data_IF_235483884560
#
_entry.id   IF_235483884560
#
_cell.length_a   1.000
_cell.length_b   1.000
_cell.length_c   1.000
_cell.angle_alpha   90.00
_cell.angle_beta   90.00
_cell.angle_gamma   90.00
#
_symmetry.space_group_name_H-M   'P 1'
#
loop_
_entity.id
_entity.type
_entity.pdbx_description
1 polymer ?
#
# COMPACT_ATOMS: atom_id res chain seq x y z
N UNK A 1 -3.21 1.66 -3.08
CA UNK A 1 -2.57 0.67 -2.62
C UNK A 1 -3.88 -0.71 -2.39
N UNK A 2 -4.24 -2.16 -3.05
CA UNK A 2 -4.93 -2.75 -3.21
C UNK A 2 -4.85 -4.29 -2.35
N UNK A 3 -5.75 -4.60 -1.72
CA UNK A 3 -5.81 -5.68 -0.91
C UNK A 3 -5.76 -7.20 -1.60
N UNK A 4 -4.05 -7.85 -0.88
CA UNK A 4 -3.95 -8.64 -1.63
C UNK A 4 -4.43 -9.88 -0.34
N UNK A 5 -5.10 -11.26 -1.22
CA UNK A 5 -5.99 -11.79 -0.62
C UNK A 5 -5.02 -13.15 -0.14
N UNK A 6 -3.55 -13.04 -0.28
CA UNK A 6 -2.91 -14.26 0.11
C UNK A 6 -1.82 -13.94 1.44
N UNK A 7 -2.60 -12.63 2.02
CA UNK A 7 -1.89 -12.17 3.62
C UNK A 7 -2.06 -13.43 4.25
N UNK A 8 -1.52 -13.37 4.86
CA UNK A 8 -1.01 -15.26 6.18
C UNK A 8 -2.47 -14.88 6.96
N UNK A 9 -2.47 -13.85 7.34
CA UNK A 9 -3.42 -12.99 8.32
C UNK A 9 -4.77 -13.09 7.65
N UNK A 10 -5.12 -12.96 6.65
CA UNK A 10 -6.23 -13.67 5.88
C UNK A 10 -6.73 -14.88 6.02
N UNK A 11 -6.13 -15.99 5.49
CA UNK A 11 -5.54 -17.35 5.00
C UNK A 11 -5.68 -17.78 6.23
N UNK A 12 -5.22 -17.42 7.54
CA UNK A 12 -5.18 -18.00 8.85
C UNK A 12 -6.86 -18.02 9.42
N UNK A 13 -7.76 -16.87 8.95
CA UNK A 13 -8.88 -16.87 9.42
C UNK A 13 -10.09 -17.52 8.25
N UNK A 14 -9.78 -18.03 7.21
CA UNK A 14 -10.38 -18.76 6.38
C UNK A 14 -10.76 -20.22 6.87
N UNK A 15 -11.63 -20.40 6.70
CA UNK A 15 -12.72 -21.88 7.24
C UNK A 15 -12.15 -22.66 5.52
N UNK A 16 -12.10 -24.26 6.46
CA UNK A 16 -12.09 -25.23 4.85
C UNK A 16 -12.79 -24.93 4.04
N UNK A 17 -12.38 -24.35 2.64
CA UNK A 17 -13.37 -24.12 1.51
C UNK A 17 -13.75 -23.20 0.81
N UNK A 18 -13.65 -22.42 2.32
CA UNK A 18 -14.02 -20.10 2.19
C UNK A 18 -13.01 -19.75 1.29
N UNK A 19 -13.35 -18.71 0.37
CA UNK A 19 -12.36 -18.05 -0.44
C UNK A 19 -12.58 -16.30 0.54
N UNK A 20 -11.30 -15.80 0.49
CA UNK A 20 -11.19 -14.30 1.17
C UNK A 20 -12.79 -13.50 1.06
N UNK A 21 -13.01 -14.06 -0.47
CA UNK A 21 -14.58 -13.25 -0.96
C UNK A 21 -15.55 -13.51 0.26
N UNK A 22 -15.55 -14.69 0.77
CA UNK A 22 -16.59 -15.21 1.56
C UNK A 22 -16.78 -14.67 2.54
N UNK A 23 -15.23 -14.17 3.31
CA UNK A 23 -14.78 -13.51 4.69
C UNK A 23 -15.12 -11.62 4.77
N UNK A 24 -16.02 -11.18 3.44
CA UNK A 24 -15.55 -9.69 4.20
C UNK A 24 -15.38 -9.02 4.84
N UNK A 25 -15.54 -9.31 6.42
CA UNK A 25 -15.47 -9.37 7.82
C UNK A 25 -13.85 -8.90 8.33
N UNK A 26 -12.88 -9.97 7.40
CA UNK A 26 -11.52 -10.17 7.92
C UNK A 26 -11.25 -9.51 6.52
N UNK A 27 -11.51 -9.37 5.76
CA UNK A 27 -10.47 -8.69 4.59
C UNK A 27 -10.45 -7.22 4.81
N UNK A 28 -11.83 -6.77 4.96
CA UNK A 28 -12.03 -5.25 5.58
C UNK A 28 -11.20 -4.83 6.68
N UNK A 29 -11.19 -5.55 7.63
CA UNK A 29 -10.26 -5.30 8.96
C UNK A 29 -9.06 -5.59 8.46
N UNK A 30 -8.74 -6.55 8.15
CA UNK A 30 -6.95 -6.71 7.54
C UNK A 30 -6.23 -5.37 6.61
N UNK A 31 -7.16 -5.22 5.31
CA UNK A 31 -7.03 -4.05 4.42
C UNK A 31 -6.95 -2.69 5.32
N UNK A 32 -8.18 -2.42 6.34
CA UNK A 32 -8.05 -1.16 7.19
C UNK A 32 -6.99 -1.05 7.66
N UNK A 33 -6.22 -2.28 8.47
CA UNK A 33 -5.33 -1.83 9.28
C UNK A 33 -3.53 -1.85 8.64
N UNK A 34 -3.56 -2.52 7.43
CA UNK A 34 -2.83 -1.78 6.39
C UNK A 34 -2.75 -0.36 6.39
N UNK A 35 -3.97 -0.31 5.67
CA UNK A 35 -4.05 1.05 5.01
C UNK A 35 -3.69 2.32 6.27
N UNK A 36 -4.08 1.92 7.42
CA UNK A 36 -3.66 3.04 8.79
C UNK A 36 -1.98 3.03 8.67
N UNK A 37 -1.52 1.89 9.07
CA UNK A 37 0.37 1.57 8.77
C UNK A 37 0.72 2.58 7.67
N UNK A 38 0.25 2.09 6.35
CA UNK A 38 0.86 2.86 5.14
C UNK A 38 0.69 4.27 5.58
N UNK A 39 -0.31 4.76 6.19
CA UNK A 39 -0.77 6.39 6.02
C UNK A 39 -0.08 6.77 7.08
N UNK A 40 -0.08 6.23 8.07
CA UNK A 40 1.37 6.35 9.55
C UNK A 40 2.43 6.71 8.89
N UNK A 41 3.25 5.48 7.97
CA UNK A 41 4.59 6.19 7.55
C UNK A 41 4.44 7.10 7.06
N UNK A 42 3.78 7.63 6.04
CA UNK A 42 3.63 8.51 5.13
C UNK A 42 3.38 9.76 6.15
N UNK A 43 2.55 9.78 7.11
CA UNK A 43 1.70 11.63 7.55
C UNK A 43 2.49 11.09 8.98
N UNK A 44 3.06 10.11 9.56
CA UNK A 44 4.06 10.60 10.63
C UNK A 44 5.44 10.30 10.97
N UNK A 45 5.69 9.35 9.43
CA UNK A 45 7.41 8.66 9.73
C UNK A 45 7.71 9.37 8.48
N UNK A 46 6.79 10.21 7.96
CA UNK A 46 7.62 11.13 7.01
C UNK A 46 8.28 9.99 5.81
N UNK A 47 7.76 8.65 5.62
CA UNK A 47 8.96 8.32 4.20
C UNK A 47 9.01 8.66 3.46
N UNK A 48 8.26 9.59 2.44
CA UNK A 48 8.08 10.56 1.61
C UNK A 48 8.32 12.48 1.32
N UNK A 49 8.41 12.44 3.08
CA UNK A 49 8.44 13.62 3.07
C UNK A 49 7.16 14.19 3.77
N UNK A 50 7.09 15.76 4.26
CA UNK A 50 6.04 16.47 4.98
C UNK A 50 4.72 16.35 4.20
N UNK A 51 3.74 15.54 4.37
CA UNK A 51 2.46 16.07 4.15
C UNK A 51 1.93 17.06 4.94
N UNK A 52 0.92 18.05 3.91
CA UNK A 52 0.49 19.32 3.94
C UNK A 52 -1.34 18.70 4.40
N UNK A 53 -1.93 17.82 3.64
CA UNK A 53 -2.72 17.27 3.11
C UNK A 53 -3.25 16.12 2.61
N UNK A 54 -4.46 15.46 2.64
CA UNK A 54 -4.22 14.24 2.03
C UNK A 54 -6.15 14.38 1.30
N UNK A 55 -6.36 13.66 0.56
CA UNK A 55 -8.06 12.77 0.52
C UNK A 55 -7.60 11.42 -0.15
N UNK A 56 -8.62 10.57 0.60
CA UNK A 56 -8.62 8.99 -0.12
C UNK A 56 -10.27 8.61 -0.38
N UNK A 57 -10.20 7.45 -1.51
CA UNK A 57 -10.99 7.00 -1.60
C UNK A 57 -11.22 5.57 -1.35
N UNK A 58 -11.55 5.00 -0.27
CA UNK A 58 -12.04 3.33 -0.42
C UNK A 58 -12.48 3.08 -1.17
N UNK A 59 -11.96 2.06 -2.26
CA UNK A 59 -13.40 1.29 -3.44
C UNK A 59 -13.38 0.16 -3.47
N UNK A 60 -14.55 -0.68 -3.14
CA UNK A 60 -15.49 -1.91 -2.63
C UNK A 60 -15.70 -2.28 -4.42
N UNK A 61 -14.92 -2.88 -5.53
CA UNK A 61 -15.33 -3.84 -6.81
C UNK A 61 -16.73 -4.74 -6.37
N UNK A 62 -17.51 -5.22 -7.41
CA UNK A 62 -18.56 -5.85 -7.39
C UNK A 62 -18.08 -7.41 -6.81
N UNK A 63 -16.82 -7.66 -6.99
CA UNK A 63 -15.88 -8.97 -7.07
C UNK A 63 -14.50 -9.09 -6.59
N UNK A 64 -14.05 -7.48 -6.31
CA UNK A 64 -12.73 -7.50 -6.06
C UNK A 64 -12.61 -6.91 -4.79
N UNK A 65 -11.20 -6.95 -4.64
CA UNK A 65 -10.46 -6.91 -3.14
C UNK A 65 -10.74 -5.63 -2.85
N UNK A 66 -11.19 -4.89 -1.48
CA UNK A 66 -10.96 -3.27 -1.52
C UNK A 66 -9.70 -2.82 -1.99
N UNK A 67 -9.69 -1.19 -2.56
CA UNK A 67 -8.14 -0.77 -3.10
C UNK A 67 -8.34 0.61 -2.66
N UNK A 68 -7.51 1.25 -2.50
CA UNK A 68 -7.78 2.56 -1.93
C UNK A 68 -7.19 3.43 -3.19
N UNK A 69 -7.64 4.63 -2.92
CA UNK A 69 -7.13 5.58 -4.29
C UNK A 69 -6.79 7.13 -3.18
N UNK A 70 -5.56 7.38 -3.16
CA UNK A 70 -4.75 8.67 -2.23
C UNK A 70 -4.46 9.23 -2.90
N UNK A 71 -4.67 10.67 -2.21
CA UNK A 71 -3.34 11.46 -3.18
C UNK A 71 -2.62 12.45 -1.87
N UNK A 72 -1.75 12.15 -2.00
CA UNK A 72 -0.91 13.05 -0.31
C UNK A 72 -0.62 14.49 -1.31
N UNK A 73 -0.74 15.93 -0.92
CA UNK A 73 -0.92 17.09 -0.97
C UNK A 73 1.03 17.23 0.16
N UNK A 74 2.11 17.19 -0.51
CA UNK A 74 3.13 17.36 -0.02
C UNK A 74 3.66 19.09 0.25
N UNK A 75 4.59 19.30 1.77
CA UNK A 75 4.48 20.96 1.87
C UNK A 75 5.61 20.87 0.85
N UNK A 76 6.23 22.50 0.94
CA UNK A 76 6.69 23.25 -0.88
C UNK A 76 8.60 22.83 -0.58
N UNK A 77 8.47 22.41 0.50
CA UNK A 77 10.02 21.96 0.69
C UNK A 77 9.93 20.74 0.72
N UNK A 78 9.43 19.83 0.64
CA UNK A 78 9.39 18.07 0.33
C UNK A 78 8.39 17.91 -1.30
N UNK A 79 8.32 18.92 -1.93
CA UNK A 79 7.77 18.33 -3.31
C UNK A 79 9.10 18.14 -4.18
N UNK A 80 9.00 17.38 -5.33
CA UNK A 80 9.86 17.04 -5.81
C UNK A 80 9.46 18.44 -7.50
N UNK A 81 10.86 19.07 -7.01
CA UNK A 81 10.39 20.06 -8.14
C UNK A 81 11.00 20.30 -9.22
N UNK A 82 12.13 19.12 -9.74
CA UNK A 82 12.69 18.82 -10.71
C UNK A 82 12.98 17.59 -11.23
N UNK A 83 13.00 17.13 -12.99
CA UNK A 83 12.97 15.58 -13.44
C UNK A 83 14.09 14.84 -12.81
N UNK A 84 15.26 15.24 -12.32
CA UNK A 84 16.31 14.37 -11.36
C UNK A 84 15.68 13.95 -10.04
N UNK A 85 14.83 14.46 -9.52
CA UNK A 85 14.27 14.52 -8.65
C UNK A 85 13.21 13.47 -8.43
N UNK A 86 11.76 13.36 -9.49
CA UNK A 86 11.31 12.96 -10.21
C UNK A 86 11.59 11.55 -10.13
N UNK A 87 12.86 11.44 -11.34
CA UNK A 87 13.42 10.14 -11.60
C UNK A 87 14.43 9.46 -10.35
N UNK A 88 14.43 9.99 -10.00
CA UNK A 88 15.11 9.21 -8.43
C UNK A 88 14.32 8.60 -7.50
N UNK A 89 12.65 9.35 -7.39
CA UNK A 89 12.12 9.05 -6.24
C UNK A 89 11.18 8.14 -6.92
N UNK A 90 10.80 8.03 -7.75
CA UNK A 90 9.71 7.53 -8.76
C UNK A 90 10.09 6.88 -10.00
N UNK A 91 10.62 5.46 -9.99
CA UNK A 91 11.10 4.67 -10.62
C UNK A 91 10.53 2.67 -10.54
N UNK A 92 10.53 2.46 -11.09
CA UNK A 92 10.51 0.56 -11.24
C UNK A 92 11.69 0.36 -12.22
N UNK A 93 12.00 -0.99 -11.02
CA UNK A 93 13.40 -1.39 -11.61
C UNK A 93 13.32 -3.05 -11.21
N UNK A 94 13.59 -3.96 -11.89
CA UNK A 94 13.84 -5.34 -10.83
C UNK A 94 15.09 -5.33 -10.22
N UNK A 95 14.80 -5.90 -9.16
CA UNK A 95 15.82 -6.07 -7.98
C UNK A 95 16.68 -6.79 -8.30
N UNK A 96 18.36 -6.75 -7.99
CA UNK A 96 18.96 -7.67 -8.17
C UNK A 96 18.98 -9.00 -7.33
N UNK A 97 19.36 -10.23 -7.95
CA UNK A 97 18.73 -11.26 -6.59
C UNK A 97 19.94 -11.62 -5.67
N UNK A 98 20.95 -11.36 -6.10
CA UNK A 98 22.31 -10.98 -5.41
C UNK A 98 22.59 -10.08 -4.44
N UNK A 99 22.81 -8.39 -4.47
CA UNK A 99 22.33 -7.90 -4.41
C UNK A 99 21.02 -7.10 -3.29
N UNK A 100 20.61 -7.26 -3.57
CA UNK A 100 19.39 -6.80 -2.90
C UNK A 100 18.10 -7.91 -2.68
N UNK A 101 18.82 -9.33 -1.95
CA UNK A 101 17.57 -10.33 -1.62
C UNK A 101 16.72 -9.83 -1.22
N UNK A 102 16.27 -9.37 -0.37
CA UNK A 102 14.90 -8.75 0.28
C UNK A 102 13.73 -7.85 -0.21
N UNK A 103 14.52 -6.82 -1.27
CA UNK A 103 13.75 -6.55 -2.13
C UNK A 103 13.11 -7.54 -3.69
N UNK A 104 13.70 -8.63 -4.17
CA UNK A 104 13.57 -9.29 -4.61
C UNK A 104 12.60 -10.34 -4.13
N UNK A 105 12.90 -11.27 -3.17
CA UNK A 105 11.78 -11.68 -2.38
C UNK A 105 10.18 -11.21 -2.50
N UNK A 106 10.31 -9.70 -2.36
CA UNK A 106 9.11 -8.84 -2.23
C UNK A 106 7.67 -8.84 -3.46
N UNK A 107 8.78 -8.89 -4.73
CA UNK A 107 7.87 -9.12 -6.03
C UNK A 107 8.16 -10.01 -6.62
#
# INVERSE_FOLDING_TARGET
FTCNPDWPEIKAELLPGQAPSDRPDVVTRMFHLKQKAIFHDINHNRVLGAVSSYVYLDEWQKCSLPHVHSLFMMQALDKLHDMTAIDASIHAYWPDPVSEPCLFDLV
#
